data_IF_650973310635
#
_entry.id   IF_650973310635
#
_cell.length_a   1.000
_cell.length_b   1.000
_cell.length_c   1.000
_cell.angle_alpha   90.00
_cell.angle_beta   90.00
_cell.angle_gamma   90.00
#
_symmetry.space_group_name_H-M   'P 1'
#
loop_
_entity.id
_entity.type
_entity.pdbx_description
1 polymer ?
#
# COMPACT_ATOMS: atom_id res chain seq x y z
N UNK A 1 12.73 -9.13 -14.74
CA UNK A 1 12.15 -7.86 -13.48
C UNK A 1 12.11 -8.33 -12.22
N UNK A 2 13.00 -7.85 -11.19
CA UNK A 2 13.07 -7.99 -9.85
C UNK A 2 11.58 -7.40 -9.33
N UNK A 3 10.46 -8.07 -8.92
CA UNK A 3 9.56 -7.43 -7.97
C UNK A 3 10.27 -7.83 -6.78
N UNK A 4 10.56 -6.45 -5.93
CA UNK A 4 10.52 -6.24 -4.43
C UNK A 4 9.37 -6.54 -4.05
N UNK A 5 9.65 -7.97 -2.96
CA UNK A 5 8.53 -8.56 -2.06
C UNK A 5 8.74 -8.29 -1.13
N UNK A 6 8.11 -7.83 0.42
CA UNK A 6 8.95 -8.03 1.75
C UNK A 6 8.93 -9.11 2.56
N UNK A 7 9.27 -9.09 3.58
CA UNK A 7 9.59 -10.67 3.98
C UNK A 7 7.91 -10.92 4.88
N UNK A 8 7.80 -11.67 5.38
CA UNK A 8 6.78 -12.20 5.81
C UNK A 8 7.06 -12.06 7.06
N UNK A 9 7.44 -11.53 7.78
CA UNK A 9 7.99 -10.81 9.38
C UNK A 9 7.19 -9.17 8.93
N UNK A 10 7.88 -8.68 7.92
CA UNK A 10 7.61 -7.48 7.27
C UNK A 10 5.88 -7.40 6.98
N UNK A 11 5.36 -8.02 5.56
CA UNK A 11 4.17 -8.20 5.90
C UNK A 11 2.85 -8.16 6.93
N UNK A 12 3.33 -8.64 7.95
CA UNK A 12 2.35 -9.53 9.01
C UNK A 12 2.65 -7.90 9.96
N UNK A 13 3.48 -7.42 9.96
CA UNK A 13 4.40 -6.11 10.76
C UNK A 13 2.70 -4.62 10.09
N UNK A 14 3.06 -4.78 8.67
CA UNK A 14 2.04 -4.09 7.81
C UNK A 14 0.51 -4.18 7.61
N UNK A 15 0.32 -5.52 8.27
CA UNK A 15 -1.05 -5.87 8.30
C UNK A 15 -1.81 -5.67 9.77
N UNK A 16 -0.84 -5.86 10.35
CA UNK A 16 -1.36 -5.40 11.71
C UNK A 16 -1.40 -3.94 12.17
N UNK A 17 -0.38 -3.03 11.89
CA UNK A 17 -0.61 -1.44 11.42
C UNK A 17 -1.42 -1.16 10.88
N UNK A 18 -2.16 -1.64 9.53
CA UNK A 18 -2.95 -1.03 8.90
C UNK A 18 -4.22 -1.57 9.53
N UNK A 19 -4.57 -2.62 10.20
CA UNK A 19 -5.50 -2.75 11.07
C UNK A 19 -5.76 -1.44 12.31
N UNK A 20 -4.93 -0.91 12.41
CA UNK A 20 -4.92 0.49 13.65
C UNK A 20 -5.33 1.58 12.89
N UNK A 21 -5.17 1.89 11.71
CA UNK A 21 -5.51 3.56 10.63
C UNK A 21 -6.76 3.25 10.42
N UNK A 22 -7.62 4.66 10.63
CA UNK A 22 -8.67 5.12 9.57
C UNK A 22 -8.89 4.81 8.20
N UNK A 23 -10.02 4.60 7.66
CA UNK A 23 -9.81 4.37 6.27
C UNK A 23 -9.03 5.08 5.48
N UNK A 24 -9.09 6.37 5.67
CA UNK A 24 -7.90 7.52 4.94
C UNK A 24 -6.94 7.41 5.11
N UNK A 25 -5.87 7.06 6.56
CA UNK A 25 -4.36 7.06 6.58
C UNK A 25 -3.94 5.43 6.16
N UNK A 26 -5.43 4.24 6.18
CA UNK A 26 -4.54 3.20 5.44
C UNK A 26 -4.84 3.26 4.17
N UNK A 27 -5.61 4.13 3.22
CA UNK A 27 -5.50 4.43 1.96
C UNK A 27 -4.05 5.10 1.24
N UNK A 28 -3.86 6.00 1.81
CA UNK A 28 -2.63 6.53 1.93
C UNK A 28 -1.54 5.85 2.37
N UNK A 29 -1.17 5.17 3.77
CA UNK A 29 -0.36 4.20 3.59
C UNK A 29 0.00 3.00 2.51
N UNK A 30 -1.27 2.12 2.35
CA UNK A 30 -1.02 1.57 1.09
C UNK A 30 -0.79 2.46 -0.24
N UNK A 31 -1.27 3.46 -0.35
CA UNK A 31 -0.55 4.11 -1.65
C UNK A 31 1.11 4.27 -1.55
N UNK A 32 1.68 4.59 -0.22
CA UNK A 32 3.57 5.02 -0.60
C UNK A 32 3.78 3.49 -0.28
N UNK A 33 3.33 2.57 0.33
CA UNK A 33 4.01 1.19 0.47
C UNK A 33 4.39 0.80 -0.96
N UNK A 34 3.19 0.94 -2.35
CA UNK A 34 2.74 0.63 -3.61
C UNK A 34 4.05 1.00 -4.25
N UNK A 35 4.10 2.89 -3.85
CA UNK A 35 5.11 3.14 -4.62
C UNK A 35 6.45 3.17 -4.41
N UNK A 36 6.83 2.62 -2.87
CA UNK A 36 8.16 2.17 -2.76
C UNK A 36 8.79 0.96 -3.73
N UNK A 37 7.68 -0.23 -4.01
CA UNK A 37 7.84 -1.05 -4.70
C UNK A 37 7.75 -0.88 -5.89
N UNK A 38 7.47 0.50 -6.59
CA UNK A 38 7.46 0.40 -8.36
C UNK A 38 6.49 -0.49 -9.04
N UNK A 39 6.90 -1.10 -10.06
CA UNK A 39 5.86 -1.44 -10.91
C UNK A 39 5.32 -2.98 -10.17
N UNK A 40 4.21 -3.49 -10.39
CA UNK A 40 3.63 -4.02 -9.49
C UNK A 40 3.42 -4.00 -8.02
N UNK A 41 3.84 -3.23 -7.49
CA UNK A 41 3.62 -2.62 -6.13
C UNK A 41 2.04 -2.32 -5.35
N UNK A 42 1.07 -1.86 -6.70
CA UNK A 42 -0.33 -2.10 -6.26
C UNK A 42 -0.88 -2.97 -5.99
N UNK A 43 -0.52 -3.81 -7.08
CA UNK A 43 -0.91 -5.45 -7.24
C UNK A 43 -0.68 -6.21 -5.92
N UNK A 44 0.57 -5.77 -5.24
CA UNK A 44 1.05 -6.68 -4.57
C UNK A 44 0.51 -6.22 -3.28
N UNK A 45 0.66 -4.90 -2.82
CA UNK A 45 -0.27 -4.25 -1.90
C UNK A 45 -1.63 -4.39 -1.51
N UNK A 46 -2.10 -4.89 -2.51
CA UNK A 46 -3.76 -4.81 -3.06
C UNK A 46 -4.06 -6.50 -2.38
N UNK A 47 -3.10 -7.01 -3.07
CA UNK A 47 -3.19 -8.84 -2.46
C UNK A 47 -3.09 -9.00 -0.96
N UNK A 48 -2.16 -8.26 -0.21
CA UNK A 48 -1.40 -8.46 0.70
C UNK A 48 -2.62 -7.81 2.15
N UNK A 49 -3.09 -6.03 1.55
CA UNK A 49 -3.68 -5.57 3.22
C UNK A 49 -5.14 -5.66 1.85
N UNK A 50 -5.67 -6.57 1.39
CA UNK A 50 -6.84 -7.06 0.72
C UNK A 50 -7.91 -5.40 0.55
N UNK A 51 -6.90 -4.71 -0.10
CA UNK A 51 -7.28 -3.85 -0.79
C UNK A 51 -7.74 -3.78 -2.40
N UNK A 52 -9.24 -3.02 -2.48
CA UNK A 52 -9.17 -2.90 -3.93
C UNK A 52 -7.79 -1.73 -5.12
N UNK A 53 -6.88 -2.52 -5.77
CA UNK A 53 -6.53 -1.45 -6.57
C UNK A 53 -6.63 -0.28 -6.62
N UNK A 54 -7.97 0.15 -7.21
CA UNK A 54 -8.57 1.62 -7.07
C UNK A 54 -8.06 2.54 -6.14
N UNK A 55 -8.81 1.74 -4.70
CA UNK A 55 -8.51 2.59 -3.80
C UNK A 55 -6.97 2.98 -3.23
N UNK A 56 -5.60 2.03 -3.47
CA UNK A 56 -4.48 2.66 -3.93
C UNK A 56 -4.04 3.46 -4.79
N UNK A 57 -4.54 3.10 -5.76
CA UNK A 57 -4.78 4.25 -6.74
C UNK A 57 -5.35 5.52 -6.42
N UNK A 58 -6.55 5.97 -5.50
CA UNK A 58 -6.64 6.98 -4.76
C UNK A 58 -6.12 7.58 -4.25
N UNK A 59 -5.47 6.67 -3.29
CA UNK A 59 -4.51 7.28 -2.20
C UNK A 59 -3.19 7.57 -2.89
N UNK A 60 -2.79 7.14 -3.43
CA UNK A 60 -1.64 7.84 -4.62
C UNK A 60 -1.58 9.20 -4.98
N UNK A 61 -3.21 9.11 -5.74
CA UNK A 61 -3.49 10.65 -6.46
C UNK A 61 -3.67 11.77 -5.48
N UNK A 62 -4.28 11.04 -3.90
CA UNK A 62 -4.45 11.91 -2.45
C UNK A 62 -2.74 12.47 -2.18
N UNK A 63 -1.70 11.26 -2.08
CA UNK A 63 -0.32 12.14 -1.58
C UNK A 63 0.15 13.01 -2.49
N UNK A 64 -0.16 12.77 -3.73
CA UNK A 64 0.80 13.26 -5.27
C UNK A 64 -0.04 14.79 -4.76
N UNK A 65 -0.68 14.92 -4.78
CA UNK A 65 -1.44 16.52 -4.35
C UNK A 65 -0.14 17.36 -3.51
N UNK A 66 0.25 18.45 -4.35
CA UNK A 66 0.91 19.40 -3.42
C UNK A 66 -0.42 20.47 -3.19
N UNK A 67 -0.78 20.45 -1.84
CA UNK A 67 -1.25 21.35 -1.77
C UNK A 67 -0.09 22.91 -1.20
#
# INVERSE_FOLDING_TARGET
>A
MKTAHYTSEVEEGMQLFAATLNERDFRRYAAIEALKLGHGGISYISKLLSLDPKTISKGIKEILKKH
#
